data_IF_030309274902
#
_entry.id   IF_030309274902
#
_cell.length_a   1.000
_cell.length_b   1.000
_cell.length_c   1.000
_cell.angle_alpha   90.00
_cell.angle_beta   90.00
_cell.angle_gamma   90.00
#
_symmetry.space_group_name_H-M   'P 1'
#
loop_
_entity.id
_entity.type
_entity.pdbx_description
1 polymer ?
#
# COMPACT_ATOMS: atom_id res chain seq x y z
N UNK A 1 -20.08 -4.06 -11.59
CA UNK A 1 -19.81 -2.83 -10.54
C UNK A 1 -19.15 -3.73 -9.69
N UNK A 2 -18.28 -4.13 -9.78
CA UNK A 2 -17.26 -4.32 -8.09
C UNK A 2 -16.47 -3.53 -7.50
N UNK A 3 -17.51 -2.46 -6.58
CA UNK A 3 -16.89 -1.59 -5.70
C UNK A 3 -15.98 -1.91 -5.03
N UNK A 4 -15.33 -1.43 -3.96
CA UNK A 4 -14.40 -1.70 -2.64
C UNK A 4 -14.24 -3.07 -2.58
N UNK A 5 -13.23 -3.55 -2.86
CA UNK A 5 -13.11 -5.04 -1.59
C UNK A 5 -12.48 -3.84 -0.17
N UNK A 6 -13.92 -4.09 0.44
CA UNK A 6 -14.02 -2.64 1.57
C UNK A 6 -14.92 -1.72 1.84
N UNK A 7 -15.86 -1.24 0.41
CA UNK A 7 -16.41 0.15 0.53
C UNK A 7 -17.70 0.05 0.19
N UNK A 8 -18.49 0.58 0.99
CA UNK A 8 -19.62 1.26 0.58
C UNK A 8 -19.78 2.95 0.30
N UNK A 9 -20.37 3.22 -0.33
CA UNK A 9 -21.24 4.84 -0.86
C UNK A 9 -22.62 4.69 -0.76
N UNK A 10 -22.93 5.25 0.50
CA UNK A 10 -24.66 6.10 -0.16
C UNK A 10 -24.72 6.93 1.15
N UNK A 11 -25.10 8.61 0.44
CA UNK A 11 -25.98 9.78 0.39
C UNK A 11 -26.97 10.01 -0.79
N UNK A 12 -27.84 9.55 -0.24
CA UNK A 12 -28.74 9.56 -1.62
C UNK A 12 -29.38 11.11 -2.16
N UNK A 13 -30.08 11.60 -3.27
CA UNK A 13 -30.64 10.68 -3.88
C UNK A 13 -30.54 10.40 -5.67
N UNK A 14 -29.91 9.10 -5.94
CA UNK A 14 -30.89 8.21 -7.52
C UNK A 14 -30.08 7.17 -7.44
N UNK A 15 -30.46 5.94 -7.53
CA UNK A 15 -29.94 4.89 -7.90
C UNK A 15 -29.10 4.40 -6.53
N UNK A 16 -29.78 3.25 -5.86
CA UNK A 16 -28.71 2.62 -4.66
C UNK A 16 -28.00 1.62 -5.49
N UNK A 17 -26.75 1.88 -5.10
CA UNK A 17 -26.10 1.10 -5.66
C UNK A 17 -25.90 -0.11 -4.58
N UNK A 18 -26.03 -0.98 -5.38
CA UNK A 18 -26.36 -2.51 -4.45
C UNK A 18 -24.68 -3.30 -4.49
N UNK A 19 -24.22 -3.15 -3.10
CA UNK A 19 -22.70 -4.00 -3.24
C UNK A 19 -23.04 -5.11 -3.61
N UNK A 20 -22.28 -5.53 -4.50
CA UNK A 20 -22.95 -7.06 -4.71
C UNK A 20 -21.63 -8.10 -4.47
N UNK A 21 -20.66 -7.95 -3.92
CA UNK A 21 -19.33 -8.65 -3.50
C UNK A 21 -19.92 -8.80 -1.79
N UNK A 22 -20.61 -7.65 -0.90
CA UNK A 22 -20.98 -8.09 0.32
C UNK A 22 -21.95 -9.03 -0.07
N UNK A 23 -23.07 -9.24 -0.72
CA UNK A 23 -24.10 -9.85 -1.10
C UNK A 23 -23.23 -10.96 -1.28
N UNK A 24 -22.29 -11.81 -1.78
CA UNK A 24 -21.58 -12.72 -2.27
C UNK A 24 -21.05 -13.21 -0.93
N UNK A 25 -20.21 -12.06 -0.57
CA UNK A 25 -19.43 -12.81 0.97
C UNK A 25 -20.28 -12.91 2.19
N UNK A 26 -21.48 -12.12 1.94
CA UNK A 26 -22.67 -12.60 3.15
C UNK A 26 -22.81 -13.96 3.12
N UNK A 27 -23.60 -14.42 1.70
CA UNK A 27 -24.55 -16.18 1.32
C UNK A 27 -23.18 -16.51 1.73
N UNK A 28 -21.76 -16.90 1.77
CA UNK A 28 -20.44 -17.60 1.74
C UNK A 28 -20.51 -17.85 3.41
N UNK A 29 -20.79 -16.57 3.95
CA UNK A 29 -20.95 -17.12 5.97
C UNK A 29 -22.13 -16.86 6.07
N UNK A 30 -23.42 -16.68 5.82
CA UNK A 30 -24.01 -16.76 6.73
C UNK A 30 -24.48 -17.36 7.64
N UNK A 31 -25.20 -17.18 8.88
CA UNK A 31 -25.47 -18.51 9.64
C UNK A 31 -24.05 -19.14 10.38
N UNK A 32 -23.12 -18.32 10.07
CA UNK A 32 -21.42 -18.27 11.15
C UNK A 32 -20.88 -19.76 9.80
N UNK A 33 -21.33 -19.98 8.95
CA UNK A 33 -20.29 -21.17 8.27
C UNK A 33 -18.83 -20.41 8.04
N UNK A 34 -18.24 -21.47 8.46
CA UNK A 34 -16.90 -21.48 7.92
C UNK A 34 -16.19 -21.41 6.68
N UNK A 35 -15.62 -20.21 6.23
CA UNK A 35 -14.82 -20.46 4.95
C UNK A 35 -13.60 -20.47 5.05
N UNK A 36 -13.01 -21.18 4.40
CA UNK A 36 -11.61 -21.70 3.85
C UNK A 36 -11.03 -20.20 3.01
N UNK A 37 -9.44 -19.92 3.11
CA UNK A 37 -8.88 -18.70 2.45
C UNK A 37 -7.70 -19.54 2.28
N UNK A 38 -7.24 -19.10 1.26
CA UNK A 38 -5.58 -19.28 0.49
C UNK A 38 -5.39 -18.10 0.00
N UNK A 39 -3.93 -17.68 0.68
CA UNK A 39 -3.25 -16.18 0.70
C UNK A 39 -1.68 -16.31 0.51
N UNK A 40 -1.06 -15.52 -0.19
CA UNK A 40 0.30 -14.98 0.07
C UNK A 40 0.08 -14.49 1.22
N UNK A 41 1.72 -14.02 1.96
CA UNK A 41 1.68 -13.55 3.09
C UNK A 41 2.20 -12.20 2.51
N UNK A 42 1.39 -10.72 2.71
CA UNK A 42 2.37 -9.62 1.87
C UNK A 42 3.36 -9.31 2.95
N UNK A 43 4.65 -9.93 2.61
CA UNK A 43 5.85 -9.17 3.74
C UNK A 43 7.06 -9.46 2.87
N UNK A 44 7.69 -8.58 2.99
CA UNK A 44 8.81 -7.81 2.06
C UNK A 44 9.85 -8.97 1.89
N UNK A 45 10.11 -9.79 2.69
CA UNK A 45 11.52 -11.13 2.79
C UNK A 45 10.41 -12.17 2.09
N UNK A 46 9.06 -11.72 1.71
CA UNK A 46 8.40 -12.81 0.94
C UNK A 46 8.09 -12.67 -0.54
N UNK A 47 8.70 -11.36 -0.84
CA UNK A 47 8.57 -10.57 -1.74
C UNK A 47 9.53 -10.78 -2.81
N UNK A 48 10.98 -11.25 -2.76
CA UNK A 48 12.00 -11.84 -3.13
C UNK A 48 11.84 -12.93 -4.17
N UNK A 49 12.84 -13.27 -5.01
CA UNK A 49 12.35 -15.04 -5.54
C UNK A 49 13.30 -16.21 -5.24
N UNK A 50 14.13 -15.45 -4.42
CA UNK A 50 15.67 -16.71 -3.89
C UNK A 50 14.74 -17.29 -2.51
N UNK A 51 15.15 -18.70 -2.78
CA UNK A 51 15.00 -19.45 -1.62
C UNK A 51 15.76 -18.86 -0.16
N UNK A 52 15.42 -18.91 0.89
CA UNK A 52 15.75 -18.50 2.36
C UNK A 52 17.35 -19.83 2.56
N UNK A 53 18.26 -19.34 3.27
CA UNK A 53 19.73 -20.05 2.90
C UNK A 53 19.07 -21.48 4.65
N UNK A 54 19.63 -22.60 4.04
CA UNK A 54 19.31 -23.77 4.92
C UNK A 54 19.65 -23.52 6.57
N UNK A 55 19.19 -23.57 7.42
CA UNK A 55 19.24 -23.48 9.16
C UNK A 55 19.34 -21.94 9.68
N UNK A 56 18.34 -21.07 8.89
CA UNK A 56 18.00 -19.77 9.46
C UNK A 56 16.63 -20.20 9.99
N UNK A 57 16.68 -19.77 11.09
CA UNK A 57 15.25 -19.71 11.56
C UNK A 57 14.41 -18.83 11.14
N UNK A 58 13.20 -18.97 11.21
CA UNK A 58 11.55 -18.28 10.77
C UNK A 58 10.91 -18.02 11.51
N UNK A 59 10.76 -17.00 12.06
CA UNK A 59 9.53 -17.09 13.41
C UNK A 59 8.30 -15.57 12.54
N UNK A 60 7.39 -16.37 12.17
CA UNK A 60 6.13 -15.02 12.16
C UNK A 60 5.20 -14.95 12.96
N UNK A 61 4.85 -13.87 13.32
CA UNK A 61 3.85 -13.00 13.96
C UNK A 61 2.95 -12.42 13.54
N UNK A 62 1.81 -13.26 13.20
CA UNK A 62 0.48 -12.19 12.40
C UNK A 62 -0.18 -11.83 14.17
N UNK A 63 -0.47 -10.54 13.52
CA UNK A 63 -1.37 -9.67 14.40
C UNK A 63 -2.85 -9.58 13.51
N UNK A 64 -3.89 -10.14 14.36
CA UNK A 64 -5.33 -9.88 13.77
C UNK A 64 -6.08 -8.23 13.82
N UNK A 65 -6.27 -7.56 12.98
CA UNK A 65 -6.84 -6.30 13.14
C UNK A 65 -8.05 -6.59 13.77
N UNK A 66 -8.61 -5.51 14.42
CA UNK A 66 -10.06 -5.45 15.26
C UNK A 66 -11.08 -5.58 14.31
N UNK A 67 -12.60 -6.49 15.08
CA UNK A 67 -13.17 -6.85 13.99
C UNK A 67 -14.15 -5.42 13.57
N UNK A 68 -14.24 -4.55 14.25
CA UNK A 68 -14.79 -3.06 13.49
C UNK A 68 -14.31 -2.36 12.23
N UNK A 69 -12.43 -2.69 11.95
CA UNK A 69 -12.20 -1.96 11.21
C UNK A 69 -11.91 -3.49 9.70
N UNK A 70 -12.66 -4.76 10.22
CA UNK A 70 -12.37 -6.08 8.80
C UNK A 70 -13.76 -5.71 8.58
N UNK A 71 -14.75 -5.53 9.47
CA UNK A 71 -16.44 -5.98 8.82
C UNK A 71 -17.25 -4.56 8.90
N UNK A 72 -17.86 -4.52 8.07
CA UNK A 72 -18.71 -2.45 8.41
C UNK A 72 -19.93 -4.07 8.09
N UNK A 73 -20.87 -3.06 9.35
CA UNK A 73 -22.32 -3.38 9.45
C UNK A 73 -22.68 -2.01 10.12
N UNK A 74 -24.07 -1.93 9.64
CA UNK A 74 -24.49 -1.04 9.96
C UNK A 74 -25.71 -0.99 10.92
N UNK A 75 -25.98 -2.05 11.19
CA UNK A 75 -26.87 -2.93 12.24
C UNK A 75 -26.45 -2.67 13.65
N UNK A 76 -27.62 -3.05 14.89
CA UNK A 76 -26.89 -3.28 15.93
C UNK A 76 -26.37 -4.31 16.25
N UNK A 77 -26.07 -5.18 15.89
CA UNK A 77 -25.63 -6.47 15.47
C UNK A 77 -24.00 -6.19 16.03
N UNK A 78 -23.52 -7.21 16.64
CA UNK A 78 -22.08 -7.71 16.76
C UNK A 78 -21.49 -8.71 15.84
N UNK A 79 -20.84 -8.37 14.50
CA UNK A 79 -20.56 -9.56 13.92
C UNK A 79 -19.09 -9.72 14.36
N UNK A 80 -18.15 -10.94 14.10
CA UNK A 80 -17.23 -11.23 14.67
C UNK A 80 -16.12 -11.90 13.85
N UNK A 81 -14.67 -11.76 13.39
CA UNK A 81 -14.15 -12.93 12.32
C UNK A 81 -13.11 -13.43 13.58
N UNK A 82 -13.70 -14.96 13.52
CA UNK A 82 -12.83 -16.19 14.26
C UNK A 82 -12.10 -17.11 13.35
N UNK A 83 -10.52 -16.70 13.40
CA UNK A 83 -9.83 -17.90 12.99
C UNK A 83 -10.18 -19.12 13.95
N UNK A 84 -10.52 -20.21 13.11
CA UNK A 84 -10.68 -21.57 13.33
C UNK A 84 -9.59 -22.41 13.33
N UNK A 85 -9.01 -22.15 12.07
CA UNK A 85 -7.69 -22.94 12.30
C UNK A 85 -6.61 -22.20 10.95
N UNK A 86 -5.21 -21.88 10.89
CA UNK A 86 -4.42 -21.76 10.08
C UNK A 86 -2.99 -22.55 10.48
N UNK A 87 -2.67 -22.59 9.04
CA UNK A 87 -1.93 -23.48 8.49
C UNK A 87 -0.69 -22.80 7.50
N UNK A 88 0.41 -22.90 7.78
CA UNK A 88 1.61 -22.13 6.96
C UNK A 88 2.00 -23.46 5.58
N UNK A 89 1.79 -23.19 4.77
CA UNK A 89 2.82 -23.60 3.61
C UNK A 89 3.64 -23.41 2.87
N UNK A 90 4.73 -23.54 3.27
CA UNK A 90 6.09 -23.52 2.75
C UNK A 90 6.69 -24.14 1.86
N UNK A 91 7.37 -23.50 0.61
CA UNK A 91 8.10 -24.46 -0.16
C UNK A 91 9.29 -24.54 0.01
N UNK A 92 9.81 -25.98 -0.20
CA UNK A 92 11.38 -26.39 0.77
C UNK A 92 12.16 -26.97 -0.84
N UNK A 93 13.43 -26.74 -1.10
CA UNK A 93 13.93 -27.41 -2.09
C UNK A 93 15.37 -28.11 -1.46
N UNK A 94 15.21 -29.71 -2.06
CA UNK A 94 16.23 -30.33 -1.41
C UNK A 94 17.62 -30.07 -2.70
N UNK A 95 18.64 -29.67 -1.89
CA UNK A 95 19.80 -29.26 -2.21
C UNK A 95 20.95 -30.43 -2.43
N UNK A 96 22.28 -31.04 -3.53
CA UNK A 96 22.44 -31.33 -4.10
C UNK A 96 24.09 -31.20 -2.59
N UNK A 97 24.50 -32.51 -2.70
CA UNK A 97 25.65 -32.45 -1.53
C UNK A 97 26.76 -31.37 -2.30
N UNK A 98 26.79 -30.96 -3.51
CA UNK A 98 27.94 -30.50 -4.36
C UNK A 98 27.56 -28.66 -3.76
N UNK A 99 26.31 -28.96 -4.01
CA UNK A 99 25.45 -27.00 -3.83
C UNK A 99 25.77 -26.49 -2.47
N UNK A 100 25.53 -27.31 -1.44
CA UNK A 100 25.97 -27.39 0.35
C UNK A 100 27.33 -27.40 -0.06
N UNK A 101 27.90 -28.10 0.12
CA UNK A 101 29.51 -27.71 -0.01
C UNK A 101 29.95 -26.65 -0.53
N UNK A 102 29.21 -25.66 -2.23
CA UNK A 102 29.53 -24.76 -2.47
C UNK A 102 29.36 -23.69 -1.87
N UNK A 103 28.15 -23.61 -0.97
CA UNK A 103 27.55 -22.69 -0.54
C UNK A 103 28.09 -22.19 0.75
N UNK A 104 28.60 -23.16 1.41
CA UNK A 104 29.42 -23.49 3.21
C UNK A 104 31.27 -22.35 2.56
N UNK A 105 31.15 -23.03 1.48
CA UNK A 105 32.66 -22.35 0.92
C UNK A 105 32.33 -20.78 0.59
N UNK A 106 31.59 -20.40 -0.01
CA UNK A 106 31.30 -18.88 -0.87
C UNK A 106 30.89 -18.24 0.60
N UNK A 107 29.98 -19.11 1.69
CA UNK A 107 29.74 -18.07 2.89
C UNK A 107 30.92 -17.88 3.91
N UNK A 108 32.21 -18.86 3.54
CA UNK A 108 33.34 -18.45 4.23
C UNK A 108 33.74 -16.50 3.98
N UNK A 109 33.50 -16.67 2.85
CA UNK A 109 33.73 -15.19 2.26
C UNK A 109 33.34 -13.91 2.09
N UNK A 110 32.19 -14.22 1.89
CA UNK A 110 31.06 -13.32 1.60
C UNK A 110 29.46 -13.76 2.47
N UNK A 111 28.84 -12.67 2.68
CA UNK A 111 27.50 -13.23 3.18
C UNK A 111 26.60 -13.62 1.26
N UNK A 112 25.83 -14.36 1.76
CA UNK A 112 24.10 -14.24 1.07
C UNK A 112 23.30 -13.20 1.46
N UNK A 113 23.18 -12.68 -0.34
CA UNK A 113 22.53 -11.11 -0.45
C UNK A 113 21.03 -11.54 -0.86
N UNK A 114 20.12 -10.77 -0.46
CA UNK A 114 18.67 -10.77 -0.64
C UNK A 114 17.89 -9.00 -0.48
N UNK A 115 17.90 -8.95 -1.72
CA UNK A 115 17.00 -7.90 -2.40
C UNK A 115 15.71 -7.14 -2.00
N UNK A 116 15.22 -6.29 -0.98
CA UNK A 116 14.13 -6.25 -0.64
C UNK A 116 13.76 -4.93 -1.35
N UNK A 117 12.44 -5.01 -1.21
CA UNK A 117 11.42 -4.44 -1.53
C UNK A 117 10.86 -4.18 -0.28
N UNK A 118 11.40 -3.11 0.74
CA UNK A 118 11.30 -2.20 1.58
C UNK A 118 9.52 -1.63 1.53
N UNK A 119 8.87 -2.01 2.63
CA UNK A 119 7.26 -0.78 2.18
C UNK A 119 7.42 -0.51 4.14
N UNK A 120 7.39 1.21 4.16
CA UNK A 120 6.71 1.56 5.13
C UNK A 120 5.67 2.54 5.10
N UNK A 121 4.35 2.72 6.35
CA UNK A 121 3.18 3.53 5.99
C UNK A 121 3.41 4.27 6.98
N UNK A 122 3.50 5.76 6.37
CA UNK A 122 3.13 6.67 7.43
C UNK A 122 1.44 6.86 7.21
N UNK A 123 1.02 7.72 8.19
CA UNK A 123 -0.34 8.44 8.43
C UNK A 123 0.03 10.18 9.07
N UNK A 124 -0.69 11.17 8.58
CA UNK A 124 -0.37 12.62 8.97
C UNK A 124 -2.49 12.60 8.99
N UNK A 125 -2.04 13.54 10.28
CA UNK A 125 -3.43 14.09 10.40
C UNK A 125 -4.02 15.53 9.79
N UNK A 126 -4.98 15.49 8.63
CA UNK A 126 -5.40 16.69 8.44
C UNK A 126 -6.57 17.32 9.09
N UNK A 127 -7.00 18.53 9.41
CA UNK A 127 -7.67 18.42 10.50
C UNK A 127 -8.53 19.35 9.77
N UNK A 128 -9.83 19.15 10.06
CA UNK A 128 -11.30 19.46 9.50
C UNK A 128 -11.12 20.98 9.45
N UNK A 129 -11.74 21.77 8.79
CA UNK A 129 -11.36 22.98 8.00
C UNK A 129 -10.15 23.45 7.35
N UNK A 130 -9.53 22.31 7.10
CA UNK A 130 -8.47 22.64 5.90
C UNK A 130 -8.59 22.47 4.71
N UNK A 131 -8.40 24.00 4.14
CA UNK A 131 -8.43 23.68 2.97
C UNK A 131 -6.83 23.83 1.77
N UNK A 132 -6.29 24.05 2.65
CA UNK A 132 -4.43 23.18 2.08
C UNK A 132 -3.79 23.16 3.66
N UNK A 133 -2.91 22.32 2.91
CA UNK A 133 -1.50 21.93 3.91
C UNK A 133 -0.44 21.22 3.31
N UNK A 134 0.71 21.52 4.60
CA UNK A 134 2.14 21.11 3.66
C UNK A 134 2.69 20.43 4.78
N UNK A 135 2.90 19.08 4.31
CA UNK A 135 3.63 17.77 5.39
C UNK A 135 4.84 18.00 5.46
N UNK A 136 5.54 18.97 5.93
CA UNK A 136 6.98 18.79 5.83
C UNK A 136 7.49 17.64 6.81
N UNK A 137 8.58 16.93 6.11
CA UNK A 137 9.44 16.12 6.53
C UNK A 137 8.67 15.00 6.82
N UNK A 138 7.79 14.69 5.56
CA UNK A 138 6.72 12.99 5.93
C UNK A 138 7.65 11.97 5.48
N UNK A 139 8.77 12.28 4.82
CA UNK A 139 10.13 11.42 5.32
C UNK A 139 11.08 12.11 5.35
N UNK A 140 11.90 12.15 6.36
CA UNK A 140 13.32 12.47 6.91
C UNK A 140 14.47 11.42 6.75
N UNK A 141 15.55 11.00 6.07
CA UNK A 141 16.43 10.30 6.28
C UNK A 141 16.58 10.02 4.77
N UNK A 142 16.24 8.42 4.63
CA UNK A 142 16.73 7.53 3.33
C UNK A 142 15.38 8.32 2.39
N UNK A 143 15.34 8.75 1.04
CA UNK A 143 14.32 8.68 0.39
C UNK A 143 14.37 7.23 -0.21
N UNK A 144 12.37 7.20 -0.82
CA UNK A 144 11.99 5.93 -0.85
C UNK A 144 12.33 6.46 -2.91
N UNK A 145 12.62 4.79 -3.35
CA UNK A 145 12.40 4.95 -4.69
C UNK A 145 10.77 5.50 -5.26
N UNK A 146 9.62 4.97 -5.07
CA UNK A 146 8.21 5.25 -4.65
C UNK A 146 7.22 5.57 -3.40
N UNK A 147 6.67 6.36 -3.83
CA UNK A 147 5.76 6.57 -2.34
C UNK A 147 4.24 6.54 -3.61
N UNK A 148 2.80 6.32 -2.82
CA UNK A 148 1.76 6.31 -3.33
C UNK A 148 0.85 6.82 -1.82
N UNK A 149 0.01 7.95 -2.27
CA UNK A 149 -0.04 8.65 -0.88
C UNK A 149 -2.21 8.51 -1.52
N UNK A 150 -3.31 8.21 -0.47
CA UNK A 150 -4.11 9.03 -0.38
C UNK A 150 -5.01 9.35 0.73
N UNK A 151 -6.58 9.76 0.46
CA UNK A 151 -7.12 10.39 1.67
C UNK A 151 -8.11 9.41 2.32
N UNK A 152 -8.15 9.50 3.89
CA UNK A 152 -9.21 8.83 4.08
C UNK A 152 -10.02 9.57 5.31
N UNK A 153 -11.25 9.33 5.38
CA UNK A 153 -11.88 9.75 7.00
C UNK A 153 -11.22 9.31 8.01
N UNK A 154 -11.15 10.48 8.86
CA UNK A 154 -10.06 9.85 10.21
C UNK A 154 -10.91 8.71 10.90
N UNK A 155 -12.04 9.06 10.84
CA UNK A 155 -13.08 8.17 11.79
C UNK A 155 -12.96 6.72 11.07
N UNK A 156 -13.09 6.37 9.43
CA UNK A 156 -13.15 5.41 9.07
C UNK A 156 -11.61 4.55 9.17
N UNK A 157 -10.54 5.02 9.49
CA UNK A 157 -9.32 5.09 9.70
C UNK A 157 -9.23 3.97 10.54
N UNK A 158 -9.46 4.75 12.00
CA UNK A 158 -9.92 4.29 13.44
C UNK A 158 -10.50 3.12 13.40
N UNK A 159 -11.02 2.41 12.13
CA UNK A 159 -12.02 1.46 12.30
C UNK A 159 -13.35 1.36 12.64
N UNK A 160 -14.16 2.53 12.58
CA UNK A 160 -15.30 2.65 13.12
C UNK A 160 -16.40 1.66 12.05
N UNK A 161 -17.00 1.03 12.57
CA UNK A 161 -17.60 -0.42 11.90
C UNK A 161 -18.70 -0.44 10.93
N UNK A 162 -19.24 0.94 11.00
CA UNK A 162 -20.21 1.81 9.80
C UNK A 162 -19.47 2.26 9.09
N UNK A 163 -18.43 2.47 8.54
CA UNK A 163 -17.57 3.10 7.56
C UNK A 163 -16.05 2.58 6.77
N UNK A 164 -15.91 2.36 5.93
CA UNK A 164 -14.99 1.81 5.46
C UNK A 164 -13.40 2.05 5.57
N UNK A 165 -12.38 2.03 6.17
CA UNK A 165 -11.06 2.02 6.23
C UNK A 165 -10.28 2.52 4.82
N UNK A 166 -10.47 1.71 3.54
CA UNK A 166 -10.52 1.51 2.48
C UNK A 166 -11.19 2.62 1.18
N UNK A 167 -11.44 3.61 2.12
CA UNK A 167 -12.61 4.21 0.81
C UNK A 167 -11.62 5.47 0.64
N UNK A 168 -10.41 5.87 -0.24
CA UNK A 168 -9.96 6.90 -0.33
C UNK A 168 -10.41 7.60 -1.60
N UNK A 169 -11.17 8.71 -0.58
CA UNK A 169 -11.79 9.85 -1.73
C UNK A 169 -11.10 10.63 -2.30
N UNK A 170 -11.76 11.62 -3.13
CA UNK A 170 -10.50 13.04 -3.54
C UNK A 170 -10.99 13.74 -3.08
N UNK A 171 -12.08 13.72 -2.33
CA UNK A 171 -12.29 15.20 -1.08
C UNK A 171 -12.38 16.25 -1.83
N UNK A 172 -12.38 16.78 -3.31
CA UNK A 172 -12.18 18.18 -3.47
C UNK A 172 -10.77 18.13 -4.19
N UNK A 173 -10.10 17.27 -4.01
CA UNK A 173 -8.67 17.81 -3.86
C UNK A 173 -8.59 18.28 -5.47
N UNK A 174 -7.59 19.54 -5.57
CA UNK A 174 -7.15 20.45 -6.81
C UNK A 174 -5.89 20.78 -7.04
N UNK A 175 -4.96 20.19 -5.83
CA UNK A 175 -3.58 20.53 -6.02
C UNK A 175 -2.87 19.71 -5.23
N UNK A 176 -2.02 18.96 -6.31
CA UNK A 176 -0.92 18.17 -5.25
C UNK A 176 0.24 18.09 -6.00
N UNK A 177 1.15 18.60 -4.91
CA UNK A 177 2.79 18.05 -4.86
C UNK A 177 3.39 17.33 -3.76
N UNK A 178 4.83 16.58 -4.45
CA UNK A 178 5.90 16.45 -3.89
C UNK A 178 7.23 17.59 -3.73
N UNK A 179 8.16 17.15 -3.17
CA UNK A 179 8.71 18.55 -2.71
C UNK A 179 9.82 16.96 -2.13
N UNK A 180 11.08 16.85 -3.51
CA UNK A 180 12.32 15.90 -2.55
C UNK A 180 13.21 17.06 -2.66
N UNK A 181 13.86 17.30 -1.53
CA UNK A 181 14.43 18.45 -1.19
C UNK A 181 14.78 19.43 -1.58
N UNK A 182 13.44 20.14 -1.90
CA UNK A 182 13.00 21.42 -2.20
C UNK A 182 12.91 21.77 -3.52
N UNK A 183 12.89 20.24 -4.35
CA UNK A 183 12.50 20.25 -5.67
C UNK A 183 11.58 19.21 -5.78
N UNK A 184 10.60 20.37 -6.89
CA UNK A 184 9.51 19.89 -6.76
C UNK A 184 8.90 18.69 -7.87
N UNK A 185 7.78 17.65 -7.45
CA UNK A 185 7.65 16.45 -8.02
C UNK A 185 6.42 16.19 -8.09
N UNK A 186 5.33 16.28 -9.55
CA UNK A 186 6.49 16.09 -10.28
C UNK A 186 6.40 17.64 -10.74
N UNK A 187 7.25 18.00 -12.01
CA UNK A 187 7.75 19.25 -12.51
C UNK A 187 6.73 20.34 -12.46
N UNK A 188 5.36 19.72 -12.40
CA UNK A 188 4.16 20.65 -12.40
C UNK A 188 3.05 19.97 -11.28
N UNK A 189 2.64 20.92 -10.61
CA UNK A 189 1.38 19.85 -9.89
C UNK A 189 0.43 19.46 -10.09
N UNK A 190 0.09 18.25 -9.90
CA UNK A 190 -1.40 18.04 -10.29
C UNK A 190 -2.30 19.00 -9.71
N UNK A 191 -3.03 19.05 -10.81
CA UNK A 191 -4.50 20.07 -10.56
C UNK A 191 -5.89 19.09 -10.81
N UNK A 192 -5.92 18.28 -10.20
CA UNK A 192 -7.06 17.29 -10.39
C UNK A 192 -8.55 18.53 -10.73
N UNK A 193 -9.39 17.73 -11.30
CA UNK A 193 -10.77 18.26 -10.92
C UNK A 193 -11.84 17.57 -11.38
N UNK A 194 -12.67 16.96 -10.21
CA UNK A 194 -13.52 15.98 -10.00
C UNK A 194 -15.05 16.35 -10.15
N UNK A 195 -15.04 17.83 -10.22
CA UNK A 195 -16.40 18.49 -10.21
C UNK A 195 -16.83 19.12 -11.90
N UNK A 196 -17.81 19.18 -11.96
CA UNK A 196 -18.25 20.09 -13.39
C UNK A 196 -17.74 19.48 -14.69
N UNK A 197 -18.03 20.28 -15.85
CA UNK A 197 -18.48 19.73 -16.99
C UNK A 197 -16.88 18.91 -17.81
N UNK A 198 -15.97 19.66 -17.31
CA UNK A 198 -14.81 19.19 -17.68
C UNK A 198 -13.97 18.15 -16.05
N UNK A 199 -14.17 17.39 -16.13
CA UNK A 199 -13.23 16.42 -15.53
C UNK A 199 -12.54 16.13 -15.58
N UNK A 200 -11.00 16.74 -14.90
CA UNK A 200 -9.74 16.80 -15.50
C UNK A 200 -8.90 15.77 -14.51
N UNK A 201 -9.15 14.49 -14.06
CA UNK A 201 -8.57 13.53 -13.01
C UNK A 201 -7.57 12.96 -13.75
N UNK A 202 -7.50 12.49 -15.10
CA UNK A 202 -6.55 11.72 -16.42
C UNK A 202 -5.45 11.78 -15.42
N UNK A 203 -4.53 12.82 -15.50
CA UNK A 203 -3.47 13.37 -15.33
C UNK A 203 -3.11 12.31 -13.88
N UNK A 204 -3.94 12.84 -12.78
CA UNK A 204 -3.78 11.90 -11.41
C UNK A 204 -4.18 10.70 -11.80
N UNK A 205 -5.31 10.19 -12.32
CA UNK A 205 -5.29 8.63 -12.85
C UNK A 205 -4.02 7.86 -13.19
N UNK A 206 -3.55 8.54 -14.37
CA UNK A 206 -2.57 8.16 -14.55
C UNK A 206 -1.30 8.22 -14.24
N UNK A 207 -1.23 8.68 -12.64
CA UNK A 207 0.32 8.32 -11.78
C UNK A 207 0.14 7.54 -11.48
N UNK A 208 -1.08 6.06 -10.84
CA UNK A 208 -1.27 4.71 -10.83
C UNK A 208 -0.83 4.15 -11.93
N UNK A 209 -0.41 4.29 -13.18
CA UNK A 209 0.36 3.34 -13.95
C UNK A 209 1.72 4.03 -13.86
N UNK A 210 1.60 4.87 -14.22
CA UNK A 210 3.41 5.57 -14.36
C UNK A 210 4.29 5.30 -13.14
N UNK A 211 3.31 5.71 -12.24
CA UNK A 211 4.29 5.85 -10.36
C UNK A 211 4.38 3.99 -10.34
N UNK A 212 3.14 2.86 -10.52
CA UNK A 212 3.81 1.46 -10.14
C UNK A 212 4.57 1.25 -10.95
N UNK A 213 4.52 1.65 -12.27
CA UNK A 213 5.88 0.81 -13.65
C UNK A 213 4.69 0.19 -14.38
N UNK A 214 3.68 -0.07 -14.53
CA UNK A 214 2.96 -0.68 -15.22
C UNK A 214 2.35 -0.07 -16.75
N UNK A 215 2.37 1.06 -16.76
CA UNK A 215 1.68 1.71 -17.99
C UNK A 215 1.86 1.19 -19.39
N UNK A 216 3.14 0.70 -19.66
CA UNK A 216 3.87 0.14 -20.97
C UNK A 216 3.37 -1.67 -20.48
N UNK A 217 3.09 -2.33 -19.54
CA UNK A 217 2.51 -3.42 -19.07
C UNK A 217 0.97 -3.79 -19.82
N UNK A 218 0.79 -5.08 -20.41
CA UNK A 218 -0.31 -5.71 -20.44
C UNK A 218 -0.85 -5.83 -19.41
N UNK A 219 -0.70 -5.75 -18.39
CA UNK A 219 -1.79 -5.82 -17.26
C UNK A 219 -2.21 -4.57 -16.31
N UNK A 220 -3.74 -4.52 -15.73
CA UNK A 220 -4.09 -3.44 -15.30
C UNK A 220 -4.12 -3.23 -13.86
N UNK A 221 -4.20 -2.60 -13.09
CA UNK A 221 -4.36 -1.80 -11.75
C UNK A 221 -5.73 -2.77 -10.66
N UNK A 222 -7.23 -3.14 -12.11
CA UNK A 222 -8.64 -3.76 -11.73
C UNK A 222 -9.08 -1.43 -10.94
N UNK A 223 -8.55 -0.62 -11.28
CA UNK A 223 -9.17 0.57 -10.50
C UNK A 223 -9.64 0.84 -11.95
N UNK A 224 -11.00 1.42 -12.51
CA UNK A 224 -11.46 2.35 -13.81
C UNK A 224 -11.36 3.55 -13.73
N UNK A 225 -11.10 4.51 -14.26
CA UNK A 225 -11.54 5.90 -14.26
C UNK A 225 -12.08 5.99 -13.54
N UNK A 226 -13.79 5.46 -13.53
CA UNK A 226 -14.56 5.58 -12.31
C UNK A 226 -14.95 5.33 -11.13
N UNK A 227 -13.84 4.35 -11.11
CA UNK A 227 -13.60 3.92 -9.58
C UNK A 227 -12.59 4.85 -8.45
N UNK A 228 -11.50 5.44 -9.91
CA UNK A 228 -10.94 6.05 -9.24
C UNK A 228 -11.39 7.32 -8.24
N UNK A 229 -12.11 8.14 -9.43
CA UNK A 229 -13.11 9.48 -8.65
C UNK A 229 -14.26 9.09 -7.48
N UNK A 230 -14.37 7.41 -7.32
CA UNK A 230 -15.69 7.44 -6.59
C UNK A 230 -14.55 6.13 -5.27
N UNK A 231 -13.59 6.71 -5.00
CA UNK A 231 -13.04 5.99 -3.67
C UNK A 231 -11.98 5.29 -3.59
N UNK A 232 -11.83 5.26 -5.06
CA UNK A 232 -9.64 4.47 -5.15
C UNK A 232 -8.87 5.66 -5.65
N UNK A 233 -8.73 7.05 -5.01
CA UNK A 233 -8.13 8.16 -5.27
C UNK A 233 -7.16 7.88 -4.71
N UNK A 234 -5.98 7.70 -5.42
CA UNK A 234 -4.54 7.95 -4.77
C UNK A 234 -3.84 8.45 -5.55
N UNK A 235 -2.51 8.70 -5.38
CA UNK A 235 -1.10 9.18 -6.30
C UNK A 235 -0.45 8.23 -6.20
N UNK A 236 0.17 8.14 -7.70
CA UNK A 236 1.58 7.04 -6.96
C UNK A 236 2.49 7.69 -7.74
N UNK A 237 4.16 8.29 -7.13
CA UNK A 237 5.33 8.84 -7.81
C UNK A 237 6.60 7.91 -7.64
N UNK A 238 6.97 8.21 -9.01
CA UNK A 238 7.83 7.51 -8.86
C UNK A 238 9.50 8.53 -8.73
N UNK A 239 10.10 8.38 -8.02
CA UNK A 239 11.09 9.15 -7.37
C UNK A 239 12.38 8.86 -7.70
N UNK A 240 12.56 7.72 -8.38
CA UNK A 240 13.94 7.64 -9.00
C UNK A 240 14.08 8.02 -10.35
N UNK A 241 15.15 8.65 -10.41
CA UNK A 241 15.76 9.67 -11.73
C UNK A 241 15.46 9.10 -12.79
N UNK A 242 15.25 7.92 -13.19
CA UNK A 242 14.92 7.21 -14.21
C UNK A 242 13.76 6.17 -14.69
N UNK A 243 12.70 6.55 -13.44
CA UNK A 243 11.51 6.26 -13.56
C UNK A 243 11.50 4.45 -13.76
N UNK A 244 12.55 4.21 -12.87
CA UNK A 244 12.73 3.04 -12.57
C UNK A 244 12.54 1.93 -11.29
N UNK A 245 11.79 2.39 -10.79
CA UNK A 245 10.63 1.68 -9.59
C UNK A 245 10.61 0.36 -9.35
N UNK A 246 10.01 0.51 -10.43
CA UNK A 246 10.12 -1.31 -11.25
C UNK A 246 10.97 -1.91 -11.49
N UNK A 247 11.95 -1.50 -11.52
CA UNK A 247 13.13 -2.39 -12.33
C UNK A 247 13.48 -3.17 -11.73
N UNK A 248 13.70 -4.43 -11.82
CA UNK A 248 14.58 -5.67 -10.71
C UNK A 248 16.02 -5.37 -11.57
N UNK A 249 16.53 -5.05 -12.71
CA UNK A 249 17.85 -5.32 -13.24
C UNK A 249 18.57 -4.38 -12.06
N UNK A 250 18.27 -3.56 -11.56
CA UNK A 250 19.14 -2.35 -11.37
C UNK A 250 18.54 -1.40 -9.85
N UNK A 251 19.65 -1.26 -9.20
CA UNK A 251 19.02 0.57 -8.55
C UNK A 251 19.67 1.48 -8.44
N UNK A 252 18.94 1.76 -8.35
CA UNK A 252 19.42 3.73 -8.56
C UNK A 252 20.07 4.07 -6.88
N UNK A 253 21.22 4.91 -7.34
CA UNK A 253 21.74 5.13 -5.86
C UNK A 253 21.09 5.34 -4.73
N UNK A 254 20.85 4.94 -3.96
CA UNK A 254 20.03 5.39 -2.58
C UNK A 254 20.79 6.79 -1.69
N UNK A 255 19.99 7.28 -1.68
CA UNK A 255 19.87 9.25 -0.93
C UNK A 255 18.99 9.22 0.56
N UNK A 256 20.10 10.45 0.79
CA UNK A 256 19.36 10.78 2.23
C UNK A 256 18.87 11.99 2.37
N UNK A 257 17.40 12.51 2.27
CA UNK A 257 16.87 13.46 2.19
C UNK A 257 15.56 13.74 2.88
N UNK A 258 14.85 14.83 2.34
CA UNK A 258 13.56 14.90 3.12
C UNK A 258 12.56 15.58 1.60
N UNK A 259 11.49 14.29 1.97
CA UNK A 259 10.07 14.44 1.49
C UNK A 259 9.45 15.22 2.17
N UNK A 260 8.70 16.26 1.86
CA UNK A 260 7.02 17.25 1.44
C UNK A 260 6.05 16.91 0.97
N UNK A 261 4.68 17.00 1.50
CA UNK A 261 3.71 16.88 0.97
C UNK A 261 3.09 17.85 0.68
N UNK A 262 2.42 18.56 -0.58
CA UNK A 262 2.01 20.03 -0.33
C UNK A 262 0.26 19.56 -1.08
N UNK A 263 -0.95 19.91 -0.38
CA UNK A 263 -2.08 19.40 -0.76
C UNK A 263 -3.31 20.58 -0.61
N UNK A 264 -4.19 20.96 -1.72
CA UNK A 264 -5.30 21.75 -1.74
C UNK A 264 -6.29 21.33 -1.99
N UNK A 265 -7.72 21.68 -1.71
CA UNK A 265 -8.83 21.24 -1.95
C UNK A 265 -9.21 22.36 -1.63
N UNK A 266 -10.50 22.16 -3.05
CA UNK A 266 -11.81 22.93 -3.48
C UNK A 266 -12.13 23.62 -2.18
N UNK A 267 -12.92 22.87 -1.27
CA UNK A 267 -13.62 23.59 0.06
C UNK A 267 -12.99 22.93 1.40
N UNK A 268 -13.18 23.59 2.02
CA UNK A 268 -12.63 23.41 3.51
C UNK A 268 -13.25 21.91 3.68
N UNK A 269 -11.93 21.07 4.61
CA UNK A 269 -12.17 19.54 4.67
C UNK A 269 -13.80 19.50 5.82
N UNK A 270 -14.42 18.98 5.88
CA UNK A 270 -15.74 18.64 6.26
C UNK A 270 -15.15 17.95 7.64
N UNK A 271 -14.35 17.44 8.01
CA UNK A 271 -14.00 16.15 8.77
C UNK A 271 -12.34 16.43 8.84
N UNK A 272 -12.06 15.35 10.18
CA UNK A 272 -10.49 15.52 10.00
C UNK A 272 -10.04 13.98 8.92
N UNK A 273 -8.99 14.39 8.12
CA UNK A 273 -8.92 13.41 6.94
C UNK A 273 -6.94 12.50 7.83
N UNK A 274 -6.97 11.43 7.39
CA UNK A 274 -6.00 10.47 7.33
C UNK A 274 -4.59 11.09 6.26
N UNK A 275 -3.85 11.46 5.72
CA UNK A 275 -3.28 11.56 4.65
C UNK A 275 -1.92 10.19 4.66
N UNK A 276 -2.46 8.83 4.00
CA UNK A 276 -1.75 7.89 4.25
C UNK A 276 -0.57 7.52 3.08
N UNK A 277 0.41 7.63 3.72
CA UNK A 277 1.71 7.30 2.87
C UNK A 277 2.35 6.07 2.91
N UNK A 278 2.44 5.49 1.70
CA UNK A 278 2.85 3.93 1.57
C UNK A 278 4.04 4.48 0.52
N UNK A 279 5.34 3.98 1.37
CA UNK A 279 6.88 4.41 0.31
C UNK A 279 7.26 2.81 0.77
N UNK A 280 7.96 2.99 -0.68
CA UNK A 280 8.48 1.88 -0.88
C UNK A 280 10.20 1.88 -1.08
N UNK A 281 11.18 1.16 -0.34
CA UNK A 281 12.48 1.31 -0.49
C UNK A 281 13.52 0.34 -0.73
N UNK A 282 14.74 0.47 -1.66
CA UNK A 282 15.72 -0.69 -1.93
C UNK A 282 16.26 -1.11 -0.99
N UNK A 283 16.33 -2.10 -0.26
CA UNK A 283 17.34 -2.55 1.11
C UNK A 283 17.61 -3.80 0.68
N UNK A 284 18.61 -4.40 1.40
CA UNK A 284 19.62 -5.40 1.43
C UNK A 284 19.41 -6.17 2.77
N UNK A 285 19.20 -7.56 2.86
CA UNK A 285 19.00 -8.61 3.83
C UNK A 285 20.32 -9.49 3.79
N UNK A 286 21.44 -9.15 4.92
CA UNK A 286 22.16 -10.11 4.54
C UNK A 286 22.03 -11.41 5.55
N UNK A 287 23.02 -12.84 5.15
CA UNK A 287 23.17 -13.90 5.78
C UNK A 287 24.34 -13.91 5.89
N UNK A 288 24.95 -14.27 7.01
CA UNK A 288 26.29 -14.68 6.86
C UNK A 288 26.64 -16.08 7.63
N UNK A 289 27.89 -16.53 7.48
CA UNK A 289 28.46 -18.22 7.51
C UNK A 289 27.46 -18.96 9.19
N UNK A 290 26.91 -17.46 9.83
CA UNK A 290 26.80 -18.10 10.96
C UNK A 290 25.57 -18.22 11.53
N UNK A 291 24.66 -17.89 10.02
CA UNK A 291 23.30 -17.93 10.09
C UNK A 291 22.90 -16.64 10.65
N UNK A 292 23.33 -15.18 10.93
CA UNK A 292 22.87 -14.07 11.40
C UNK A 292 22.85 -13.42 10.66
N UNK A 293 21.19 -12.71 10.63
CA UNK A 293 20.70 -11.93 9.40
C UNK A 293 21.29 -10.11 10.55
N UNK A 294 22.05 -9.78 8.84
CA UNK A 294 22.16 -8.23 8.94
C UNK A 294 21.27 -7.09 8.18
N UNK A 295 20.82 -6.27 8.75
CA UNK A 295 20.31 -5.18 7.24
C UNK A 295 20.77 -4.18 7.36
N UNK A 296 20.62 -3.42 6.32
CA UNK A 296 21.13 -1.86 6.16
C UNK A 296 19.92 -0.80 6.45
N UNK A 297 19.27 -1.09 7.23
CA UNK A 297 18.05 0.06 7.50
C UNK A 297 17.67 -0.06 8.86
N UNK A 298 17.41 0.56 9.99
CA UNK A 298 16.74 0.54 11.08
C UNK A 298 15.60 0.14 11.24
N UNK A 299 15.36 -1.13 12.02
CA UNK A 299 13.96 -1.69 12.32
C UNK A 299 13.31 -0.89 13.16
#
# INVERSE_FOLDING_TARGET
>A
MDYPVGGVEDTAPKTKVYNQGIEKRWRMTNGGKVVEMIGHIHCDVFNQDKFLLNGVDVRLRLVRSKDTFCLIDRTSKNYKIAITEASLIVRRAKLSPGVLLAHAKTLAKTTAKYPLTRVEVKSFVLHRGTSGDSIDNAILGQLPKRVILGFVDNVSFNGDKTRNPYDFKNWGNNFLSLYVDGVQVPGRPLQPSFAGGSHMEAESYSTLFNGTGIHFSDHGIDISRSDYSNGYCLFAFDLTPDLSANCATHWNLVKTGSLRIEVHFDEATTTNLNCVLYAEYDNILEIDSTRQIIVDYNS
#
